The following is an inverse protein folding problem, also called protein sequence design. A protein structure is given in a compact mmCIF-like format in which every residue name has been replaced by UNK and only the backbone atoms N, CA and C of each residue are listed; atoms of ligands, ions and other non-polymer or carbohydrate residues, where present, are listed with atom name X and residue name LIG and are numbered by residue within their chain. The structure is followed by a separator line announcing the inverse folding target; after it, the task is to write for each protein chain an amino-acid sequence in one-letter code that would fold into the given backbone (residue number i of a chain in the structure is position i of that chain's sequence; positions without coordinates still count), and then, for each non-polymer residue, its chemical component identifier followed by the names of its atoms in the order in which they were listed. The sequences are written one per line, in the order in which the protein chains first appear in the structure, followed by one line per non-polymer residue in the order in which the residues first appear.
data_IF_787085144614
#
_entry.id   IF_787085144614
#
_cell.length_a   1.000
_cell.length_b   1.000
_cell.length_c   1.000
_cell.angle_alpha   90.00
_cell.angle_beta   90.00
_cell.angle_gamma   90.00
#
_symmetry.space_group_name_H-M   'P 1'
#
loop_
_entity.id
_entity.type
_entity.pdbx_description
1 polymer ?
#
# COMPACT_ATOMS: atom_id res chain seq x y z
N UNK A 1 14.92 -20.17 -9.25
CA UNK A 1 14.48 -19.08 -8.99
C UNK A 1 12.56 -19.09 -8.08
N UNK A 2 12.75 -18.63 -6.95
CA UNK A 2 11.03 -18.68 -6.74
C UNK A 2 9.95 -18.33 -7.65
N UNK A 3 8.77 -19.17 -7.85
CA UNK A 3 7.78 -19.17 -8.95
C UNK A 3 6.71 -17.69 -7.77
N UNK A 4 5.65 -16.76 -8.90
CA UNK A 4 5.54 -15.82 -8.71
C UNK A 4 4.36 -16.21 -7.31
N UNK A 5 4.07 -17.12 -7.20
CA UNK A 5 3.00 -17.94 -6.32
C UNK A 5 4.17 -17.55 -4.75
N UNK A 6 5.14 -17.98 -4.80
CA UNK A 6 6.00 -18.41 -3.33
C UNK A 6 6.57 -16.65 -2.94
N UNK A 7 6.48 -15.74 -4.13
CA UNK A 7 7.01 -14.29 -4.09
C UNK A 7 5.50 -13.87 -3.66
N UNK A 8 4.41 -13.94 -4.33
CA UNK A 8 2.92 -13.35 -3.88
C UNK A 8 2.89 -13.75 -2.06
N UNK A 9 2.98 -14.93 -1.77
CA UNK A 9 2.84 -15.75 -0.51
C UNK A 9 3.43 -14.79 0.81
N UNK A 10 4.62 -14.32 0.26
CA UNK A 10 5.66 -13.91 1.16
C UNK A 10 4.98 -12.50 1.77
N UNK A 11 3.78 -11.75 1.12
CA UNK A 11 3.25 -11.12 2.18
C UNK A 11 2.45 -11.21 3.61
N UNK A 12 2.52 -12.07 3.37
CA UNK A 12 1.97 -13.15 5.03
C UNK A 12 2.78 -13.13 5.77
N UNK A 13 4.09 -12.64 5.96
CA UNK A 13 4.90 -12.28 6.43
C UNK A 13 4.93 -11.19 7.04
N UNK A 14 3.51 -10.17 6.95
CA UNK A 14 2.83 -8.72 7.90
C UNK A 14 2.27 -9.41 8.73
N UNK A 15 2.78 -8.52 9.96
CA UNK A 15 2.50 -9.22 11.11
C UNK A 15 0.58 -8.38 11.33
N UNK A 16 0.25 -7.45 10.15
CA UNK A 16 -1.44 -7.04 10.68
C UNK A 16 -2.30 -7.61 9.79
N UNK A 17 -1.58 -9.07 9.07
CA UNK A 17 -2.69 -9.60 8.45
C UNK A 17 -3.13 -10.87 9.58
N UNK A 18 -4.08 -11.14 8.76
CA UNK A 18 -5.28 -12.25 9.73
C UNK A 18 -4.39 -13.56 9.39
N UNK A 19 -4.04 -14.25 8.72
CA UNK A 19 -3.54 -15.03 8.51
C UNK A 19 -1.68 -14.96 8.55
N UNK A 20 -1.24 -14.44 9.52
CA UNK A 20 0.32 -14.33 9.25
C UNK A 20 1.10 -15.38 9.58
N UNK A 21 2.40 -15.81 9.27
CA UNK A 21 3.11 -16.53 9.39
C UNK A 21 4.57 -15.88 9.83
N UNK A 22 4.73 -16.32 10.98
CA UNK A 22 6.04 -15.73 11.65
C UNK A 22 7.14 -16.51 10.97
N UNK A 23 7.58 -15.98 9.92
CA UNK A 23 9.11 -16.45 8.97
C UNK A 23 9.50 -15.44 9.05
N UNK A 24 10.94 -15.40 8.62
CA UNK A 24 11.79 -14.63 8.73
C UNK A 24 12.23 -14.34 7.21
N UNK A 25 11.72 -13.19 6.61
CA UNK A 25 12.19 -12.82 5.49
C UNK A 25 13.26 -12.43 4.79
N UNK A 26 14.01 -12.94 4.11
CA UNK A 26 15.11 -12.42 3.58
C UNK A 26 15.65 -11.51 2.76
N UNK A 27 16.71 -10.71 2.63
CA UNK A 27 16.72 -9.58 2.36
C UNK A 27 16.23 -9.76 0.31
N UNK A 28 16.61 -10.38 -0.14
CA UNK A 28 16.43 -10.68 -1.71
C UNK A 28 14.86 -11.08 -1.45
N UNK A 29 14.03 -11.42 -0.88
CA UNK A 29 12.50 -12.08 -0.78
C UNK A 29 12.12 -10.56 -0.55
N UNK A 30 12.73 -9.55 0.35
CA UNK A 30 12.17 -8.13 0.41
C UNK A 30 12.08 -7.30 -0.62
N UNK A 31 13.36 -7.18 -1.02
CA UNK A 31 14.09 -6.77 -1.96
C UNK A 31 12.73 -6.78 -3.15
N UNK A 32 12.96 -7.89 -3.59
CA UNK A 32 11.66 -8.50 -4.50
C UNK A 32 9.80 -8.49 -4.07
N UNK A 33 9.70 -7.67 -3.13
CA UNK A 33 8.10 -7.32 -3.09
C UNK A 33 8.25 -5.80 -3.28
N UNK A 34 9.47 -5.31 -3.18
CA UNK A 34 9.85 -3.75 -3.25
C UNK A 34 9.35 -3.63 -4.93
N UNK A 35 10.63 -4.21 -5.78
CA UNK A 35 10.31 -4.45 -6.97
C UNK A 35 9.10 -4.40 -7.51
N UNK A 36 8.16 -5.26 -7.00
CA UNK A 36 6.78 -5.76 -7.60
C UNK A 36 6.10 -4.61 -7.49
N UNK A 37 6.46 -3.81 -6.30
CA UNK A 37 5.54 -2.89 -5.71
C UNK A 37 5.58 -1.53 -6.56
N UNK A 38 6.39 -1.18 -6.74
CA UNK A 38 7.21 -0.20 -7.80
C UNK A 38 6.53 -0.52 -9.13
N UNK A 39 6.85 -1.78 -9.82
CA UNK A 39 6.17 -2.14 -11.03
C UNK A 39 4.63 -1.88 -11.26
N UNK A 40 3.91 -2.48 -10.18
CA UNK A 40 2.08 -2.49 -9.77
C UNK A 40 2.09 -0.52 -9.61
N UNK A 41 2.85 0.30 -9.31
CA UNK A 41 1.99 1.31 -9.34
C UNK A 41 2.64 1.91 -9.82
N UNK A 42 3.66 1.63 -11.16
CA UNK A 42 3.63 2.43 -12.75
C UNK A 42 2.19 2.27 -13.43
N UNK A 43 2.06 0.57 -13.08
CA UNK A 43 0.90 0.12 -13.97
C UNK A 43 -0.51 0.81 -13.40
N UNK A 44 -0.55 1.23 -11.93
CA UNK A 44 -1.71 1.59 -11.56
C UNK A 44 -1.80 3.51 -11.04
N UNK A 45 -0.51 4.17 -11.71
CA UNK A 45 -0.27 5.21 -11.60
C UNK A 45 -1.54 6.49 -12.16
N UNK A 46 -2.14 6.26 -13.37
CA UNK A 46 -3.48 6.98 -13.52
C UNK A 46 -4.40 7.02 -12.82
N UNK A 47 -4.94 5.97 -12.22
CA UNK A 47 -5.89 5.59 -11.05
C UNK A 47 -5.15 6.49 -9.66
N UNK A 48 -3.45 5.99 -9.15
CA UNK A 48 -3.48 6.57 -8.00
C UNK A 48 -3.31 8.06 -8.47
N UNK A 49 -2.90 9.04 -9.61
CA UNK A 49 -3.30 10.13 -9.48
C UNK A 49 -4.55 10.82 -9.37
N UNK A 50 -5.52 10.52 -9.96
CA UNK A 50 -7.15 10.52 -9.95
C UNK A 50 -7.48 10.54 -8.54
N UNK A 51 -7.06 10.12 -7.35
CA UNK A 51 -6.97 9.61 -6.21
C UNK A 51 -6.74 10.64 -5.58
N UNK A 52 -5.31 11.16 -5.91
CA UNK A 52 -4.59 12.02 -5.15
C UNK A 52 -5.28 13.36 -5.57
N UNK A 53 -5.34 14.10 -6.86
CA UNK A 53 -6.32 15.06 -7.46
C UNK A 53 -7.84 15.05 -6.74
N UNK A 54 -8.47 13.98 -6.61
CA UNK A 54 -9.57 14.31 -5.94
C UNK A 54 -9.65 14.26 -4.42
N UNK A 55 -8.69 14.52 -3.62
CA UNK A 55 -8.46 15.14 -2.34
C UNK A 55 -8.38 16.33 -2.33
N UNK A 56 -7.58 17.03 -3.33
CA UNK A 56 -7.59 18.42 -3.88
C UNK A 56 -8.28 19.54 -3.37
N UNK A 57 -9.60 18.78 -4.93
CA UNK A 57 -10.74 19.09 -5.04
C UNK A 57 -12.01 18.60 -4.61
N UNK A 58 -12.43 18.91 -3.30
CA UNK A 58 -13.11 18.43 -2.26
C UNK A 58 -15.05 18.32 -3.40
N UNK A 59 -15.00 19.55 -3.82
CA UNK A 59 -16.46 20.04 -4.69
C UNK A 59 -16.30 19.81 -5.69
N UNK A 60 -15.75 18.78 -6.46
CA UNK A 60 -15.63 18.28 -7.58
C UNK A 60 -15.39 16.74 -7.63
N UNK A 61 -15.03 16.30 -6.62
CA UNK A 61 -14.43 14.88 -6.87
C UNK A 61 -14.10 13.99 -5.50
N UNK A 62 -15.50 14.48 -4.60
CA UNK A 62 -15.45 13.81 -3.28
C UNK A 62 -15.77 11.89 -3.56
N UNK A 63 -16.07 11.66 -4.72
CA UNK A 63 -16.95 10.71 -4.55
C UNK A 63 -15.82 9.67 -5.39
N UNK A 64 -14.53 10.01 -5.87
CA UNK A 64 -13.46 9.40 -6.67
C UNK A 64 -12.70 8.94 -4.83
N UNK A 65 -12.66 9.81 -4.13
CA UNK A 65 -11.90 9.45 -2.87
C UNK A 65 -12.62 8.51 -2.12
N UNK A 66 -14.51 8.68 -2.20
CA UNK A 66 -15.00 7.51 -1.21
C UNK A 66 -14.96 6.32 -1.31
N UNK A 67 -15.12 6.07 -3.06
CA UNK A 67 -15.19 4.74 -3.55
C UNK A 67 -13.81 3.94 -3.26
N UNK A 68 -12.74 4.82 -2.95
CA UNK A 68 -10.94 4.51 -2.87
C UNK A 68 -11.09 3.83 -1.54
N UNK A 69 -11.65 5.16 -0.08
CA UNK A 69 -11.40 4.93 0.71
C UNK A 69 -12.52 3.44 1.49
N UNK A 70 -13.26 3.54 0.96
CA UNK A 70 -14.64 2.23 1.08
C UNK A 70 -14.11 0.90 0.66
N UNK A 71 -13.16 0.90 -0.88
CA UNK A 71 -12.44 -0.19 -1.02
C UNK A 71 -11.25 -0.85 -0.27
N UNK A 72 -10.83 0.82 0.29
CA UNK A 72 -9.63 0.38 0.99
C UNK A 72 -9.75 -0.41 2.38
N UNK A 73 -10.94 0.20 3.25
CA UNK A 73 -11.44 -0.76 4.32
C UNK A 73 -11.87 -1.67 4.05
N UNK A 74 -12.46 -2.31 3.14
CA UNK A 74 -12.90 -3.39 3.11
C UNK A 74 -11.77 -4.38 2.88
N UNK A 75 -10.99 -4.12 1.78
CA UNK A 75 -9.95 -5.04 2.01
C UNK A 75 -8.61 -5.04 3.11
N UNK A 76 -9.03 -3.64 3.98
CA UNK A 76 -8.29 -4.37 5.46
C UNK A 76 -9.10 -5.60 6.11
N UNK A 77 -10.99 -5.10 5.80
CA UNK A 77 -11.28 -5.85 6.78
C UNK A 77 -11.20 -7.27 6.00
N UNK A 78 -11.08 -7.53 4.81
CA UNK A 78 -11.19 -8.81 4.30
C UNK A 78 -9.62 -9.80 5.02
N UNK A 79 -8.50 -9.32 5.05
CA UNK A 79 -6.96 -9.58 4.96
C UNK A 79 -6.28 -9.13 6.15
N UNK A 80 -6.99 -8.17 6.73
CA UNK A 80 -6.06 -8.07 8.13
C UNK A 80 -6.87 -7.97 9.67
N UNK A 81 -6.20 -8.22 10.86
CA UNK A 81 -6.69 -8.68 11.71
C UNK A 81 -6.85 -7.39 12.55
N UNK A 82 -8.21 -7.23 12.70
CA UNK A 82 -9.12 -6.19 12.65
C UNK A 82 -9.14 -5.93 14.22
N UNK A 83 -8.70 -6.79 15.10
CA UNK A 83 -8.76 -6.62 16.80
C UNK A 83 -7.18 -6.27 17.06
N UNK A 84 -6.60 -6.22 15.95
CA UNK A 84 -5.20 -5.54 16.08
C UNK A 84 -5.40 -4.19 16.37
N UNK A 85 -4.63 -3.34 17.63
CA UNK A 85 -4.57 -1.76 18.01
C UNK A 85 -3.75 -1.25 16.63
N UNK A 86 -2.80 -1.83 15.87
CA UNK A 86 -2.15 -1.27 15.02
C UNK A 86 -3.06 -0.92 13.55
N UNK A 87 -4.25 -1.97 13.22
CA UNK A 87 -4.96 -2.13 12.34
C UNK A 87 -6.57 -1.03 12.80
N UNK A 88 -6.53 -1.08 13.89
CA UNK A 88 -7.80 -0.19 14.39
C UNK A 88 -7.28 1.18 13.76
N UNK A 89 -6.24 1.34 14.46
CA UNK A 89 -5.33 3.03 14.05
C UNK A 89 -5.98 3.08 12.50
N UNK A 90 -4.67 2.12 11.61
CA UNK A 90 -4.98 2.09 10.56
C UNK A 90 -6.25 2.25 10.00
N UNK A 91 -8.08 2.17 10.56
CA UNK A 91 -8.93 1.83 9.99
C UNK A 91 -9.70 3.60 10.84
N UNK A 92 -9.11 4.19 11.78
CA UNK A 92 -9.72 5.76 12.24
C UNK A 92 -9.67 6.37 11.15
N UNK A 93 -10.30 7.18 10.60
CA UNK A 93 -11.10 7.85 9.56
C UNK A 93 -10.39 9.41 9.58
N UNK A 94 -10.65 10.17 10.73
CA UNK A 94 -9.93 10.66 11.51
C UNK A 94 -8.61 11.45 11.64
N UNK A 95 -7.72 10.19 11.42
CA UNK A 95 -6.05 10.48 11.34
C UNK A 95 -5.02 9.44 10.34
N UNK A 96 -6.21 8.85 9.50
CA UNK A 96 -5.52 7.86 8.59
C UNK A 96 -5.61 8.62 6.99
N UNK A 97 -6.11 9.54 6.94
CA UNK A 97 -6.02 10.11 5.63
C UNK A 97 -4.21 10.65 5.31
N UNK A 98 -4.16 11.26 5.67
CA UNK A 98 -2.66 12.00 5.70
C UNK A 98 -1.53 10.34 5.87
N UNK A 99 -1.80 9.21 6.36
CA UNK A 99 -0.90 7.93 6.25
C UNK A 99 -0.97 7.24 4.92
N UNK A 100 -2.58 7.61 4.16
CA UNK A 100 -3.06 7.16 2.76
C UNK A 100 -2.18 7.62 1.86
N UNK A 101 -2.52 9.59 2.23
CA UNK A 101 -1.95 10.16 1.04
C UNK A 101 -0.69 10.10 0.87
N UNK A 102 0.45 9.74 1.86
CA UNK A 102 1.55 9.83 2.39
C UNK A 102 2.22 8.29 1.22
N UNK A 103 1.19 7.47 1.48
CA UNK A 103 1.29 5.99 0.67
C UNK A 103 1.42 6.25 -1.03
N UNK A 104 0.26 7.06 -1.07
CA UNK A 104 0.00 7.14 -2.45
C UNK A 104 0.61 7.73 -3.44
N UNK A 105 1.54 9.25 -2.40
CA UNK A 105 2.12 9.99 -3.27
C UNK A 105 3.42 9.35 -3.32
N UNK A 106 3.78 8.49 -2.40
CA UNK A 106 5.35 7.08 -2.80
C UNK A 106 5.39 6.86 -4.14
N UNK A 107 4.03 5.83 -4.00
CA UNK A 107 3.55 5.20 -5.22
C UNK A 107 3.24 5.68 -6.49
N UNK A 108 2.95 7.18 -6.13
CA UNK A 108 3.39 8.15 -7.61
C UNK A 108 4.18 8.59 -8.26
N UNK A 109 5.21 8.60 -6.93
CA UNK A 109 7.05 9.00 -7.12
C UNK A 109 7.61 7.68 -8.11
N UNK A 110 6.79 6.91 -8.03
CA UNK A 110 7.89 5.50 -8.19
C UNK A 110 7.28 5.10 -9.23
N UNK A 111 6.79 5.95 -10.14
CA UNK A 111 6.38 5.85 -11.59
C UNK A 111 7.88 6.12 -12.33
N UNK A 112 8.86 6.99 -11.61
CA UNK A 112 9.89 7.52 -12.24
C UNK A 112 10.83 6.96 -12.68
N UNK A 113 12.66 6.43 -13.32
CA UNK A 113 12.74 5.47 -13.55
C UNK A 113 14.12 4.94 -12.06
N UNK A 114 13.78 6.20 -10.94
CA UNK A 114 14.25 6.03 -9.36
C UNK A 114 13.51 5.51 -8.84
N UNK A 115 11.92 5.11 -8.90
CA UNK A 115 10.90 4.61 -8.34
C UNK A 115 11.57 3.47 -7.09
N UNK A 116 12.42 2.61 -7.60
CA UNK A 116 12.95 1.81 -6.61
C UNK A 116 13.48 2.40 -5.62
N UNK A 117 14.39 3.28 -6.00
CA UNK A 117 15.35 4.21 -4.88
C UNK A 117 14.29 5.18 -3.70
N UNK A 118 13.70 5.44 -5.04
CA UNK A 118 12.41 6.19 -3.90
C UNK A 118 11.73 5.55 -2.90
N UNK A 119 11.19 4.36 -3.06
CA UNK A 119 10.41 3.22 -2.16
C UNK A 119 11.29 2.75 -1.06
N UNK A 120 12.92 2.18 -1.68
CA UNK A 120 13.80 2.17 -0.17
C UNK A 120 13.79 3.24 0.41
N UNK A 121 14.15 4.53 0.07
CA UNK A 121 14.11 5.91 0.79
C UNK A 121 12.70 5.87 2.02
N UNK A 122 11.83 5.34 1.10
CA UNK A 122 10.59 5.56 2.07
C UNK A 122 10.58 5.03 3.53
N UNK A 123 10.83 3.42 2.64
CA UNK A 123 10.81 1.84 3.85
C UNK A 123 11.71 2.64 4.79
N UNK A 124 13.05 2.84 4.59
CA UNK A 124 14.22 2.94 5.86
C UNK A 124 14.71 4.44 6.51
N UNK A 125 14.43 5.60 6.22
CA UNK A 125 13.97 6.82 6.54
C UNK A 125 12.94 7.33 7.76
#
# INVERSE_FOLDING_TARGET
MPNKVTIWKLRNNNPLRKSYMNNNIKLEEFDALIKITVEMSRYLYPYIREILQSKEDPENTSVIWNDFNKRFIELINERFNINSMRVKKLLNQSGNDEIIIKSLLILSLCISNKGYQKMINYLFI
#
